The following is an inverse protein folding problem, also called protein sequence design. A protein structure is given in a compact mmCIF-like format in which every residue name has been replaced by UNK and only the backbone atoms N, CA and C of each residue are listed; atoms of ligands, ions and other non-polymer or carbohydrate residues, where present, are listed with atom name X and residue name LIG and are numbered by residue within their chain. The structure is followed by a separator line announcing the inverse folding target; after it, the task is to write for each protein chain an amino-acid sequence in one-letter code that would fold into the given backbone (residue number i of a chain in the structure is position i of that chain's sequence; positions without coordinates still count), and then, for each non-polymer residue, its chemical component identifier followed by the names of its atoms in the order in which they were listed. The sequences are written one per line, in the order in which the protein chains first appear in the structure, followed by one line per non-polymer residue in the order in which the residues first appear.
data_IF_165793679084
#
_entry.id   IF_165793679084
#
_cell.length_a   1.000
_cell.length_b   1.000
_cell.length_c   1.000
_cell.angle_alpha   90.00
_cell.angle_beta   90.00
_cell.angle_gamma   90.00
#
_symmetry.space_group_name_H-M   'P 1'
#
loop_
_entity.id
_entity.type
_entity.pdbx_description
1 polymer ?
#
# COMPACT_ATOMS: atom_id res chain seq x y z
N UNK A 1 -15.52 -16.41 21.01
CA UNK A 1 -14.07 -15.66 21.10
C UNK A 1 -14.42 -14.34 21.08
N UNK A 2 -14.51 -13.42 22.41
CA UNK A 2 -14.42 -12.16 22.49
C UNK A 2 -13.34 -11.41 21.74
N UNK A 3 -13.70 -10.39 20.83
CA UNK A 3 -13.13 -9.88 20.02
C UNK A 3 -12.98 -8.20 21.07
N UNK A 4 -11.62 -8.27 21.43
CA UNK A 4 -11.43 -6.63 21.99
C UNK A 4 -10.55 -6.02 21.21
N UNK A 5 -10.79 -4.64 20.44
CA UNK A 5 -10.50 -3.50 19.75
C UNK A 5 -9.96 -2.33 20.95
N UNK A 6 -8.83 -2.30 20.70
CA UNK A 6 -8.36 -0.76 21.50
C UNK A 6 -8.08 0.45 20.77
N UNK A 7 -8.76 0.82 20.60
CA UNK A 7 -8.76 2.50 20.39
C UNK A 7 -7.24 3.34 20.94
N UNK A 8 -6.16 3.23 20.55
CA UNK A 8 -4.80 4.25 20.74
C UNK A 8 -4.84 5.42 20.29
N UNK A 9 -4.08 6.64 20.79
CA UNK A 9 -4.07 7.70 20.15
C UNK A 9 -2.53 7.86 20.69
N UNK A 10 -1.72 7.72 19.18
CA UNK A 10 -0.53 8.06 19.16
C UNK A 10 0.53 9.61 18.97
N UNK A 11 1.34 9.75 19.65
CA UNK A 11 1.86 10.86 19.84
C UNK A 11 3.17 11.19 19.33
N UNK A 12 3.54 10.95 17.94
CA UNK A 12 4.72 10.74 17.21
C UNK A 12 5.55 12.14 17.67
N UNK A 13 6.68 11.59 17.69
CA UNK A 13 8.15 12.59 17.79
C UNK A 13 8.63 13.28 16.30
N UNK A 14 9.34 14.16 16.35
CA UNK A 14 9.63 14.65 15.26
C UNK A 14 10.32 13.36 13.99
N UNK A 15 11.07 12.91 14.65
CA UNK A 15 11.39 11.62 13.74
C UNK A 15 10.80 10.31 13.31
N UNK A 16 9.82 10.18 14.29
CA UNK A 16 9.08 9.26 14.23
C UNK A 16 7.64 9.58 13.00
N UNK A 17 7.25 10.91 13.11
CA UNK A 17 6.57 11.28 11.78
C UNK A 17 7.13 11.18 10.22
N UNK A 18 8.40 11.84 10.61
CA UNK A 18 9.45 11.50 8.93
C UNK A 18 10.11 10.07 8.48
N UNK A 19 9.77 9.19 9.94
CA UNK A 19 9.85 7.74 9.03
C UNK A 19 8.37 7.14 8.97
N UNK A 20 7.52 7.88 9.98
CA UNK A 20 5.71 7.46 8.89
C UNK A 20 5.20 7.82 7.76
N UNK A 21 6.11 8.91 7.82
CA UNK A 21 5.76 9.73 6.22
C UNK A 21 6.40 9.08 4.60
N UNK A 22 7.83 8.22 5.52
CA UNK A 22 8.56 7.67 4.14
C UNK A 22 7.89 6.65 4.69
N UNK A 23 7.64 5.72 5.35
CA UNK A 23 7.39 3.96 4.99
C UNK A 23 5.68 4.28 4.68
N UNK A 24 4.62 5.49 4.85
CA UNK A 24 3.59 5.03 4.70
C UNK A 24 3.62 5.60 3.07
N UNK A 25 4.66 6.94 2.44
CA UNK A 25 4.68 7.27 1.00
C UNK A 25 4.87 6.19 0.51
N UNK A 26 5.60 5.42 0.76
CA UNK A 26 6.40 4.24 -0.47
C UNK A 26 5.57 3.07 -0.65
N UNK A 27 4.93 3.14 0.62
CA UNK A 27 3.76 2.03 0.62
C UNK A 27 2.66 2.52 -0.68
N UNK A 28 2.10 3.74 -0.35
CA UNK A 28 1.14 4.59 -1.03
C UNK A 28 2.00 4.46 -2.38
N UNK A 29 3.12 5.00 -2.83
CA UNK A 29 3.35 4.88 -4.15
C UNK A 29 3.16 3.58 -5.03
N UNK A 30 3.99 2.41 -4.36
CA UNK A 30 3.86 0.85 -5.15
C UNK A 30 2.59 0.31 -5.29
N UNK A 31 1.56 1.00 -3.92
CA UNK A 31 0.10 0.74 -4.29
C UNK A 31 -0.29 1.14 -5.50
N UNK A 32 -0.16 2.60 -5.68
CA UNK A 32 -0.30 3.11 -7.15
C UNK A 32 -0.02 2.63 -8.18
N UNK A 33 1.53 2.85 -8.16
CA UNK A 33 2.26 2.17 -9.42
C UNK A 33 1.33 0.98 -9.51
N UNK A 34 1.19 -0.22 -8.99
CA UNK A 34 0.46 -1.67 -9.14
C UNK A 34 -0.80 -1.42 -9.82
N UNK A 35 -1.40 -0.51 -9.06
CA UNK A 35 -2.92 -0.03 -9.58
C UNK A 35 -2.52 -0.02 -11.26
N UNK A 36 -2.15 1.10 -10.97
CA UNK A 36 -1.71 1.70 -12.45
C UNK A 36 -1.69 0.92 -13.71
N UNK A 37 -0.66 -0.57 -13.43
CA UNK A 37 -0.09 -1.28 -13.95
C UNK A 37 -1.01 -2.48 -14.13
N UNK A 38 -1.76 -3.01 -13.81
CA UNK A 38 -3.09 -3.89 -13.58
C UNK A 38 -4.36 -3.32 -14.22
N UNK A 39 -4.13 -1.96 -14.27
CA UNK A 39 -5.64 -1.47 -14.89
C UNK A 39 -4.68 -1.28 -16.70
N UNK A 40 -3.93 -1.09 -16.73
CA UNK A 40 -3.42 -0.87 -18.39
C UNK A 40 -3.02 -2.16 -19.08
N UNK A 41 -2.71 -3.29 -18.33
CA UNK A 41 -2.91 -4.58 -18.64
C UNK A 41 -4.38 -5.23 -18.89
N UNK A 42 -5.04 -4.96 -18.17
CA UNK A 42 -6.37 -5.44 -18.31
C UNK A 42 -7.02 -4.62 -19.34
N UNK A 43 -6.95 -3.08 -19.75
CA UNK A 43 -7.36 -2.50 -21.16
C UNK A 43 -6.59 -3.51 -21.95
N UNK A 44 -5.50 -3.73 -21.95
CA UNK A 44 -5.10 -4.15 -23.44
C UNK A 44 -5.19 -5.70 -23.89
N UNK A 45 -5.17 -6.25 -22.85
CA UNK A 45 -5.04 -7.73 -22.65
C UNK A 45 -6.59 -8.15 -22.41
N UNK A 46 -7.38 -7.74 -21.32
CA UNK A 46 -8.71 -8.14 -21.08
C UNK A 46 -8.42 -9.24 -19.31
N UNK A 47 -7.02 -9.20 -19.56
CA UNK A 47 -6.45 -9.78 -18.28
C UNK A 47 -5.78 -9.59 -17.09
N UNK A 48 -6.12 -9.81 -15.78
CA UNK A 48 -5.60 -9.39 -15.04
C UNK A 48 -4.18 -10.13 -14.34
N UNK A 49 -3.27 -8.82 -14.15
CA UNK A 49 -2.44 -9.23 -13.34
C UNK A 49 -2.03 -9.62 -12.39
N UNK A 50 -1.39 -10.90 -11.77
CA UNK A 50 -0.63 -11.81 -10.08
C UNK A 50 0.10 -10.95 -9.92
N UNK A 51 0.29 -11.02 -8.65
CA UNK A 51 1.55 -10.63 -7.77
C UNK A 51 3.07 -10.68 -8.63
N UNK A 52 2.93 -12.04 -8.87
CA UNK A 52 4.44 -12.39 -9.42
C UNK A 52 4.46 -11.41 -11.02
N UNK A 53 4.05 -11.16 -11.79
CA UNK A 53 3.65 -10.32 -12.45
C UNK A 53 4.33 -8.85 -12.37
N UNK A 54 3.65 -8.24 -11.45
CA UNK A 54 3.96 -6.87 -10.84
C UNK A 54 5.17 -6.68 -10.07
N UNK A 55 5.71 -7.89 -9.69
CA UNK A 55 7.16 -7.82 -8.84
C UNK A 55 8.41 -8.54 -9.94
N UNK A 56 8.32 -8.56 -11.14
CA UNK A 56 8.91 -8.78 -12.06
C UNK A 56 9.22 -7.62 -12.65
#
# INVERSE_FOLDING_TARGET
MLHQAVQVRLYPTALQKALLAQTFGCSRWWWNYALNKSIQVYQDTGSCLGQVALNA
#
